data_IF_052786526417
#
_entry.id   IF_052786526417
#
_cell.length_a   1.000
_cell.length_b   1.000
_cell.length_c   1.000
_cell.angle_alpha   90.00
_cell.angle_beta   90.00
_cell.angle_gamma   90.00
#
_symmetry.space_group_name_H-M   'P 1'
#
loop_
_entity.id
_entity.type
_entity.pdbx_description
1 polymer ?
#
# COMPACT_ATOMS: atom_id res chain seq x y z
N UNK A 1 7.15 7.27 15.84
CA UNK A 1 5.69 6.56 16.42
C UNK A 1 5.16 6.30 15.30
N UNK A 2 4.27 5.00 15.31
CA UNK A 2 3.62 4.61 14.11
C UNK A 2 2.43 5.12 14.05
N UNK A 3 2.17 6.52 14.86
CA UNK A 3 0.53 6.97 15.03
C UNK A 3 -0.46 6.09 15.79
N UNK A 4 -1.63 6.24 14.52
CA UNK A 4 -2.87 5.33 14.66
C UNK A 4 -2.63 3.54 14.66
N UNK A 5 -1.64 3.12 14.01
CA UNK A 5 -1.30 2.03 14.12
C UNK A 5 -0.79 1.18 14.95
N UNK A 6 -0.20 0.94 16.07
CA UNK A 6 0.56 0.94 16.91
C UNK A 6 1.56 -0.09 16.96
N UNK A 7 1.25 -0.99 16.63
CA UNK A 7 1.68 -2.34 15.73
C UNK A 7 2.65 -2.69 14.54
N UNK A 8 2.21 -1.01 13.74
CA UNK A 8 3.17 -1.52 12.70
C UNK A 8 4.41 -1.67 12.62
N UNK A 9 5.49 -2.54 11.61
CA UNK A 9 6.67 -2.72 12.18
C UNK A 9 7.16 -2.49 10.22
N UNK A 10 8.12 -2.46 10.18
CA UNK A 10 8.85 -2.56 9.09
C UNK A 10 8.96 -3.92 7.84
N UNK A 11 7.95 -4.53 7.83
CA UNK A 11 7.94 -6.18 6.94
C UNK A 11 6.41 -6.17 6.41
N UNK A 12 6.38 -7.46 5.68
CA UNK A 12 5.36 -7.45 4.97
C UNK A 12 4.28 -7.77 5.63
N UNK A 13 4.21 -9.06 6.37
CA UNK A 13 3.11 -9.41 7.44
C UNK A 13 2.37 -8.50 8.05
N UNK A 14 3.20 -7.64 8.77
CA UNK A 14 2.37 -6.50 9.41
C UNK A 14 2.09 -5.17 8.49
N UNK A 15 2.57 -4.60 7.22
CA UNK A 15 1.79 -4.23 6.43
C UNK A 15 0.44 -4.60 5.99
N UNK A 16 0.70 -5.42 5.28
CA UNK A 16 -0.73 -6.39 4.71
C UNK A 16 -1.34 -6.52 6.39
N UNK A 17 -1.93 -6.66 7.60
CA UNK A 17 -2.58 -6.80 8.47
C UNK A 17 -2.82 -5.54 8.58
N UNK A 18 -1.98 -4.49 9.08
CA UNK A 18 -1.95 -3.24 9.81
C UNK A 18 -2.28 -2.05 8.87
N UNK A 19 -1.92 -2.27 7.66
CA UNK A 19 -1.96 -1.55 6.12
C UNK A 19 -3.39 -1.55 5.41
N UNK A 20 -3.02 -2.75 4.95
CA UNK A 20 -4.01 -3.48 4.30
C UNK A 20 -5.52 -3.82 4.39
N UNK A 21 -5.48 -4.55 5.53
CA UNK A 21 -6.31 -5.23 6.24
C UNK A 21 -7.43 -4.42 6.99
N UNK A 22 -6.67 -3.62 7.90
CA UNK A 22 -7.33 -2.90 9.06
C UNK A 22 -7.25 -1.51 8.44
N UNK A 23 -8.66 -0.81 9.22
CA UNK A 23 -9.06 0.46 9.48
C UNK A 23 -8.18 0.44 10.83
N UNK A 24 -7.48 1.76 10.77
CA UNK A 24 -6.67 2.25 12.03
C UNK A 24 -7.86 3.03 12.67
N UNK A 25 -7.04 3.02 14.62
CA UNK A 25 -7.49 4.23 15.10
C UNK A 25 -8.05 5.37 14.70
N UNK A 26 -7.52 6.11 13.51
CA UNK A 26 -7.61 7.01 13.01
C UNK A 26 -9.33 7.09 11.76
N UNK A 27 -9.69 6.02 11.87
CA UNK A 27 -10.39 5.77 10.49
C UNK A 27 -10.19 5.75 9.32
N UNK A 28 -9.59 5.39 8.79
CA UNK A 28 -8.36 5.35 7.93
C UNK A 28 -8.95 4.15 7.10
N UNK A 29 -10.00 4.62 5.93
CA UNK A 29 -10.23 3.35 5.28
C UNK A 29 -9.54 2.19 5.16
N UNK A 30 -9.84 0.72 5.16
CA UNK A 30 -8.81 -0.20 3.96
C UNK A 30 -8.90 -0.34 2.99
N UNK A 31 -7.26 -0.84 2.48
CA UNK A 31 -7.67 -1.12 0.98
C UNK A 31 -8.11 -1.87 0.38
N UNK A 32 -8.39 -2.94 1.43
CA UNK A 32 -9.10 -4.27 1.15
C UNK A 32 -10.36 -4.16 0.27
N UNK A 33 -10.85 -2.56 0.83
CA UNK A 33 -12.36 -2.37 0.26
C UNK A 33 -12.65 -2.34 -0.83
N UNK A 34 -11.75 -1.00 -1.75
CA UNK A 34 -11.58 -1.69 -2.93
C UNK A 34 -10.45 -2.42 -3.78
N UNK A 35 -9.40 -2.89 -3.60
CA UNK A 35 -8.44 -3.99 -3.48
C UNK A 35 -9.03 -5.33 -3.46
N UNK A 36 -10.05 -6.10 -4.02
CA UNK A 36 -10.43 -7.17 -3.83
C UNK A 36 -10.95 -7.73 -4.69
N UNK A 37 -11.00 -8.95 -4.65
CA UNK A 37 -11.84 -9.64 -5.55
C UNK A 37 -13.30 -10.74 -4.66
N UNK A 38 -13.08 -10.36 -3.74
CA UNK A 38 -14.14 -10.75 -2.54
C UNK A 38 -15.87 -10.41 -3.54
N UNK A 39 -16.68 -11.50 -3.67
CA UNK A 39 -17.97 -11.30 -3.97
C UNK A 39 -18.05 -10.80 -5.40
N UNK A 40 -17.20 -11.26 -6.37
CA UNK A 40 -16.84 -11.33 -7.77
C UNK A 40 -16.59 -9.95 -8.11
N UNK A 41 -15.90 -9.50 -7.33
CA UNK A 41 -15.84 -7.98 -7.87
C UNK A 41 -14.20 -8.16 -8.73
N UNK A 42 -14.32 -6.71 -9.53
CA UNK A 42 -12.91 -6.51 -9.55
C UNK A 42 -12.28 -5.69 -9.11
N UNK A 43 -10.99 -6.45 -8.70
CA UNK A 43 -9.84 -5.55 -7.90
C UNK A 43 -9.10 -4.22 -8.60
N UNK A 44 -9.74 -3.11 -7.96
CA UNK A 44 -9.15 -1.75 -7.97
C UNK A 44 -8.13 -1.48 -9.14
N UNK A 45 -7.65 -1.09 -10.07
CA UNK A 45 -6.58 -0.92 -10.88
C UNK A 45 -5.83 -2.43 -11.32
N UNK A 46 -6.73 -3.16 -10.99
CA UNK A 46 -6.02 -4.76 -11.31
C UNK A 46 -5.21 -5.15 -10.32
N UNK A 47 -5.45 -4.84 -9.09
CA UNK A 47 -4.20 -4.80 -7.56
C UNK A 47 -5.21 -5.71 -6.92
N UNK A 48 -5.22 -6.58 -5.98
CA UNK A 48 -5.92 -7.45 -5.54
C UNK A 48 -4.61 -7.68 -3.85
N UNK A 49 -5.46 -6.53 -3.10
CA UNK A 49 -4.33 -6.95 -1.55
C UNK A 49 -5.10 -7.40 -0.43
N UNK A 50 -5.89 -8.58 -0.93
CA UNK A 50 -6.91 -9.54 0.11
C UNK A 50 -6.28 -10.44 1.35
N UNK A 51 -4.92 -10.66 0.62
CA UNK A 51 -4.46 -11.87 1.21
C UNK A 51 -2.84 -11.87 0.91
N UNK A 52 -1.94 -12.21 1.65
CA UNK A 52 -0.52 -11.75 2.15
C UNK A 52 0.21 -12.20 0.37
N UNK A 53 -0.09 -13.47 0.14
CA UNK A 53 0.65 -14.28 -0.87
C UNK A 53 0.11 -13.72 -2.30
N UNK A 54 -1.14 -13.22 -2.53
CA UNK A 54 -1.54 -12.05 -3.63
C UNK A 54 -1.22 -10.90 -3.35
N UNK A 55 -0.85 -10.45 -2.35
CA UNK A 55 -0.79 -9.08 -2.21
C UNK A 55 0.56 -8.77 -2.60
N UNK A 56 1.99 -10.21 -1.97
CA UNK A 56 3.21 -9.41 -2.39
C UNK A 56 3.10 -9.87 -3.82
N UNK A 57 3.03 -11.08 -4.66
CA UNK A 57 2.95 -11.41 -5.87
C UNK A 57 2.61 -10.56 -7.10
N UNK A 58 1.81 -9.47 -6.45
CA UNK A 58 1.27 -8.44 -7.17
C UNK A 58 1.60 -7.08 -6.96
N UNK A 59 2.60 -6.76 -5.88
CA UNK A 59 3.13 -5.62 -5.48
C UNK A 59 4.40 -5.59 -5.70
N UNK A 60 5.75 -6.64 -5.55
CA UNK A 60 6.87 -6.61 -5.48
C UNK A 60 7.54 -6.29 -6.57
N UNK A 61 7.95 -5.89 -7.51
CA UNK A 61 8.87 -5.89 -8.86
C UNK A 61 7.67 -5.89 -9.93
N UNK A 62 6.56 -5.47 -9.93
CA UNK A 62 4.91 -5.52 -10.74
C UNK A 62 4.81 -4.25 -11.11
N UNK A 63 4.84 -4.23 -12.77
CA UNK A 63 4.32 -3.40 -13.06
C UNK A 63 3.20 -2.62 -12.78
N UNK A 64 2.67 -1.52 -12.41
CA UNK A 64 1.66 -0.63 -12.50
C UNK A 64 0.71 -0.40 -13.52
N UNK A 65 -0.38 -1.04 -13.67
CA UNK A 65 -1.34 -0.83 -14.94
C UNK A 65 -2.04 0.29 -14.93
N UNK A 66 -1.96 1.34 -14.55
CA UNK A 66 -2.58 2.55 -14.52
C UNK A 66 -1.86 3.44 -14.80
N UNK A 67 -0.21 3.20 -14.28
CA UNK A 67 0.60 4.42 -14.77
C UNK A 67 1.99 3.98 -15.56
N UNK A 68 1.75 3.56 -17.01
CA UNK A 68 2.99 3.43 -18.10
C UNK A 68 4.32 3.41 -17.47
N UNK A 69 5.39 2.24 -17.24
CA UNK A 69 7.20 2.84 -16.47
C UNK A 69 6.88 2.51 -15.13
N UNK A 70 5.95 2.78 -14.68
CA UNK A 70 5.84 2.61 -12.96
C UNK A 70 5.93 1.02 -12.73
N UNK A 71 6.73 0.59 -11.66
CA UNK A 71 6.78 -0.38 -10.60
C UNK A 71 5.97 -0.18 -9.26
N UNK A 72 5.02 -0.75 -8.78
CA UNK A 72 4.25 -0.90 -7.45
C UNK A 72 5.16 -0.86 -6.71
N UNK A 73 6.36 -1.63 -6.31
CA UNK A 73 7.11 -1.63 -5.60
C UNK A 73 8.27 -2.21 -5.91
N UNK A 74 9.10 -1.24 -5.62
CA UNK A 74 10.79 -1.76 -6.08
C UNK A 74 11.69 -1.88 -4.81
N UNK A 75 11.84 -3.09 -4.63
CA UNK A 75 12.68 -3.49 -3.31
C UNK A 75 13.97 -2.36 -3.38
N UNK A 76 14.31 -1.75 -2.11
CA UNK A 76 15.59 -0.81 -1.77
C UNK A 76 15.30 0.44 -2.47
N UNK A 77 13.67 0.95 -3.09
CA UNK A 77 13.92 2.23 -3.37
C UNK A 77 12.54 2.38 -2.93
N UNK A 78 12.29 2.83 -1.84
CA UNK A 78 11.23 3.87 -1.76
C UNK A 78 10.37 5.02 -2.43
N UNK A 79 11.91 5.79 -2.84
CA UNK A 79 11.16 7.11 -3.79
C UNK A 79 10.66 6.86 -4.71
N UNK A 80 11.47 5.91 -5.34
CA UNK A 80 10.42 5.39 -6.67
C UNK A 80 9.48 4.71 -6.91
N UNK A 81 9.15 3.69 -5.79
CA UNK A 81 8.05 2.91 -5.87
C UNK A 81 6.77 3.16 -5.76
N UNK A 82 5.98 2.75 -6.35
CA UNK A 82 4.64 3.69 -7.28
C UNK A 82 3.85 3.51 -6.03
N UNK A 83 3.60 2.73 -4.83
CA UNK A 83 2.91 2.82 -3.92
C UNK A 83 2.88 3.93 -3.19
N UNK A 84 3.94 4.38 -2.61
CA UNK A 84 4.69 5.23 -2.11
C UNK A 84 4.08 6.68 -2.29
N UNK A 85 4.32 6.86 -4.18
CA UNK A 85 3.87 7.68 -4.47
C UNK A 85 1.88 8.01 -4.57
N UNK A 86 1.03 7.14 -4.85
CA UNK A 86 -0.48 6.58 -4.74
C UNK A 86 -0.67 7.49 -2.58
N UNK A 87 0.03 6.64 -2.22
CA UNK A 87 0.08 6.76 -0.75
C UNK A 87 0.28 8.52 -0.38
N UNK A 88 1.12 9.38 -0.68
CA UNK A 88 1.24 10.86 -0.56
C UNK A 88 0.90 11.15 -1.24
N UNK A 89 0.06 10.94 -2.52
CA UNK A 89 -0.92 11.79 -3.37
C UNK A 89 -0.36 12.74 -4.33
N UNK A 90 1.37 12.38 -4.85
CA UNK A 90 1.58 13.09 -5.56
C UNK A 90 1.10 13.88 -6.83
N UNK A 91 1.52 14.52 -7.18
CA UNK A 91 1.25 15.48 -8.70
C UNK A 91 1.07 14.13 -10.23
N UNK A 92 2.20 13.46 -9.90
CA UNK A 92 2.36 12.36 -11.45
C UNK A 92 1.25 11.29 -11.23
N UNK A 93 0.74 11.04 -10.23
CA UNK A 93 -0.11 9.88 -9.96
C UNK A 93 -1.17 9.53 -11.25
N UNK A 94 -1.23 8.65 -11.18
CA UNK A 94 -2.30 8.24 -12.49
C UNK A 94 -3.38 8.07 -11.13
N UNK A 95 -5.00 8.92 -11.65
CA UNK A 95 -6.08 8.82 -10.87
C UNK A 95 -6.02 9.99 -9.65
N UNK A 96 -6.54 9.23 -8.40
CA UNK A 96 -6.51 9.84 -7.27
C UNK A 96 -5.50 9.29 -6.58
N UNK A 97 -5.13 10.21 -5.05
CA UNK A 97 -4.68 9.80 -3.55
C UNK A 97 -5.02 8.54 -3.12
N UNK A 98 -4.35 7.53 -2.42
CA UNK A 98 -4.93 6.45 -2.03
C UNK A 98 -4.77 6.97 -0.16
N UNK A 99 -5.77 5.56 0.17
CA UNK A 99 -6.86 5.40 0.25
C UNK A 99 -7.89 6.59 -0.18
N UNK A 100 -8.74 5.91 -1.34
CA UNK A 100 -9.76 6.75 -1.81
C UNK A 100 -10.30 7.61 -1.10
N UNK A 101 -10.81 8.77 -1.23
CA UNK A 101 -11.36 9.79 -0.68
C UNK A 101 -11.32 10.90 -0.12
N UNK A 102 -11.89 11.54 1.00
CA UNK A 102 -11.09 12.47 2.06
C UNK A 102 -10.62 12.39 2.94
N UNK A 103 -9.81 11.21 3.25
CA UNK A 103 -8.82 10.79 4.05
C UNK A 103 -9.69 10.14 5.41
N UNK A 104 -9.25 9.77 7.17
CA UNK A 104 -7.59 10.21 6.86
C UNK A 104 -6.78 9.36 6.10
N UNK A 105 -5.44 9.96 5.96
CA UNK A 105 -4.50 9.14 4.98
C UNK A 105 -3.58 8.62 5.78
N UNK A 106 -2.53 8.05 5.35
CA UNK A 106 -1.26 7.37 6.32
C UNK A 106 -0.58 8.86 6.70
N UNK A 107 -0.45 9.22 8.23
CA UNK A 107 0.54 9.96 8.43
C UNK A 107 2.04 9.42 8.40
N UNK A 108 2.92 10.23 9.33
CA UNK A 108 4.30 9.89 8.62
C UNK A 108 4.99 8.93 9.13
N UNK A 109 3.97 8.83 10.46
CA UNK A 109 4.74 7.56 11.34
C UNK A 109 4.83 6.44 10.18
N UNK A 110 3.61 5.89 10.11
CA UNK A 110 3.58 4.85 9.18
C UNK A 110 3.92 4.82 7.79
N UNK A 111 3.57 6.30 6.91
CA UNK A 111 4.74 6.14 5.66
C UNK A 111 6.00 6.32 6.34
N UNK A 112 6.85 6.22 6.94
CA UNK A 112 8.15 5.90 7.82
C UNK A 112 7.89 4.59 7.53
N UNK A 113 7.48 3.74 8.35
CA UNK A 113 7.38 1.87 8.44
C UNK A 113 7.47 1.89 7.15
N UNK A 114 6.51 1.88 6.15
CA UNK A 114 6.21 1.50 5.04
C UNK A 114 7.34 1.79 4.07
N UNK A 115 7.62 2.57 3.82
CA UNK A 115 9.22 2.74 3.63
C UNK A 115 10.26 2.65 3.89
N UNK A 116 10.30 1.96 5.28
CA UNK A 116 11.23 1.49 5.63
C UNK A 116 11.27 -0.12 5.17
N UNK A 117 10.12 -0.67 4.63
CA UNK A 117 10.21 -2.21 4.63
C UNK A 117 10.57 -2.55 2.99
N UNK A 118 10.27 -1.64 2.78
CA UNK A 118 10.67 -1.35 1.14
C UNK A 118 12.12 -0.90 1.25
N UNK A 119 12.91 0.37 1.59
CA UNK A 119 14.41 0.33 1.72
C UNK A 119 14.95 -0.89 2.30
N UNK A 120 14.57 -2.10 3.31
CA UNK A 120 15.09 -3.34 3.66
C UNK A 120 15.06 -4.34 2.47
N UNK A 121 14.58 -4.28 1.17
CA UNK A 121 14.12 -5.23 -0.14
C UNK A 121 13.10 -5.42 -0.24
N UNK A 122 12.25 -4.92 0.55
CA UNK A 122 10.37 -5.32 0.53
C UNK A 122 10.67 -6.72 0.51
N UNK A 123 11.19 -7.54 1.62
CA UNK A 123 10.85 -9.08 1.95
C UNK A 123 9.78 -9.58 2.34
N UNK A 124 9.61 -10.78 1.97
CA UNK A 124 7.82 -11.47 2.19
C UNK A 124 8.88 -12.13 3.41
N UNK A 125 7.78 -12.03 4.65
CA UNK A 125 8.31 -13.01 6.03
C UNK A 125 6.78 -13.59 6.47
#
# INVERSE_FOLDING_TARGET
MAGPTPNLTPNFASVQREVFESTDAAGRLNCTLCHTDAGGRTPSGGLNLRSADISYAQLVGVASRGKPGAVRVIPGDPANSYLIHKLEGRSDIAGVRMPRGTGPYLQAGQMMILKRWIELGARND
#
